data_IF_565703805076
#
_entry.id   IF_565703805076
#
_cell.length_a   1.000
_cell.length_b   1.000
_cell.length_c   1.000
_cell.angle_alpha   90.00
_cell.angle_beta   90.00
_cell.angle_gamma   90.00
#
_symmetry.space_group_name_H-M   'P 1'
#
loop_
_entity.id
_entity.type
_entity.pdbx_description
1 polymer ?
#
# COMPACT_ATOMS: atom_id res chain seq x y z
N UNK A 1 -6.52 -9.30 -14.20
CA UNK A 1 -5.42 -8.44 -14.00
C UNK A 1 -5.41 -7.14 -13.55
N UNK A 2 -4.65 -6.69 -12.89
CA UNK A 2 -5.25 -5.38 -12.43
C UNK A 2 -3.47 -4.49 -12.39
N UNK A 3 -3.26 -3.55 -13.23
CA UNK A 3 -1.79 -2.88 -13.52
C UNK A 3 -1.90 -1.73 -12.84
N UNK A 4 -0.88 -0.79 -12.16
CA UNK A 4 -0.70 0.04 -11.68
C UNK A 4 0.44 0.66 -12.16
N UNK A 5 0.12 1.85 -12.55
CA UNK A 5 1.41 2.63 -13.33
C UNK A 5 1.87 3.80 -12.62
N UNK A 6 2.70 4.26 -12.06
CA UNK A 6 3.39 5.60 -12.06
C UNK A 6 4.49 5.92 -12.14
N UNK A 7 4.84 6.79 -12.94
CA UNK A 7 6.13 7.55 -14.18
C UNK A 7 6.73 6.45 -14.58
N UNK A 8 7.93 5.69 -14.45
CA UNK A 8 8.55 4.69 -15.53
C UNK A 8 8.39 3.31 -14.69
N UNK A 9 7.85 3.26 -13.82
CA UNK A 9 7.28 2.12 -13.02
C UNK A 9 6.01 1.54 -13.30
N UNK A 10 6.20 -0.05 -13.77
CA UNK A 10 4.44 -0.70 -13.09
C UNK A 10 4.69 -1.53 -12.75
N UNK A 11 3.61 -1.74 -12.15
CA UNK A 11 3.33 -2.79 -11.08
C UNK A 11 1.48 -3.83 -11.53
N UNK A 12 2.10 -4.93 -11.96
CA UNK A 12 0.95 -5.69 -12.60
C UNK A 12 0.82 -7.05 -11.59
N UNK A 13 -0.34 -6.96 -11.22
CA UNK A 13 -1.13 -8.29 -10.31
C UNK A 13 -2.09 -9.19 -11.12
N UNK A 14 -1.27 -10.03 -11.19
CA UNK A 14 -2.07 -11.33 -12.04
C UNK A 14 -2.72 -12.49 -10.98
N UNK A 15 -4.15 -12.45 -10.42
CA UNK A 15 -4.64 -13.45 -9.74
C UNK A 15 -3.94 -14.60 -10.19
N UNK A 16 -3.48 -16.03 -9.18
CA UNK A 16 -3.86 -17.27 -9.19
C UNK A 16 -4.24 -17.88 -8.27
N UNK A 17 -4.71 -19.27 -8.27
CA UNK A 17 -5.97 -20.25 -7.42
C UNK A 17 -5.39 -20.20 -5.87
N UNK A 18 -4.53 -19.92 -6.02
CA UNK A 18 -4.04 -19.48 -4.11
C UNK A 18 -3.05 -18.24 -4.74
N UNK A 19 -3.49 -17.00 -4.48
CA UNK A 19 -3.25 -15.74 -4.16
C UNK A 19 -3.05 -15.02 -5.36
N UNK A 20 -1.82 -14.01 -5.62
CA UNK A 20 -1.12 -13.47 -6.79
C UNK A 20 0.08 -13.41 -6.92
N UNK A 21 0.46 -13.00 -8.04
CA UNK A 21 1.79 -12.84 -8.93
C UNK A 21 2.02 -11.64 -9.26
N UNK A 22 2.49 -10.65 -8.45
CA UNK A 22 3.39 -9.36 -8.54
C UNK A 22 4.46 -9.46 -9.56
N UNK A 23 4.22 -8.41 -10.47
CA UNK A 23 5.47 -8.24 -11.36
C UNK A 23 5.83 -6.81 -11.25
N UNK A 24 6.80 -6.15 -10.79
CA UNK A 24 7.66 -4.98 -10.77
C UNK A 24 8.45 -4.70 -11.26
N UNK A 25 8.54 -3.99 -13.19
CA UNK A 25 9.06 -4.18 -13.95
C UNK A 25 9.63 -5.42 -13.93
N UNK A 26 11.26 -5.74 -13.96
CA UNK A 26 11.90 -7.00 -13.95
C UNK A 26 11.88 -8.66 -13.12
N UNK A 27 11.13 -7.76 -12.12
CA UNK A 27 10.90 -8.50 -10.16
C UNK A 27 9.48 -8.97 -10.44
N UNK A 28 9.48 -10.34 -10.09
CA UNK A 28 8.21 -11.24 -9.91
C UNK A 28 8.23 -11.85 -8.00
N UNK A 29 7.11 -11.49 -7.55
CA UNK A 29 6.97 -11.67 -6.41
C UNK A 29 5.08 -12.68 -5.99
N UNK A 30 5.31 -13.44 -5.22
CA UNK A 30 4.36 -14.16 -4.79
C UNK A 30 3.58 -13.86 -3.58
N UNK A 31 2.43 -12.95 -3.79
CA UNK A 31 0.94 -13.12 -2.75
C UNK A 31 0.68 -14.16 -1.91
N UNK A 32 0.36 -14.03 -0.88
CA UNK A 32 -1.04 -14.56 -0.24
C UNK A 32 -2.01 -13.94 -0.62
N UNK A 33 -3.39 -14.31 0.07
CA UNK A 33 -4.76 -13.33 -0.63
C UNK A 33 -4.82 -12.31 0.31
N UNK A 34 -4.31 -12.45 1.74
CA UNK A 34 -4.16 -11.28 2.25
C UNK A 34 -3.41 -10.19 1.89
N UNK A 35 -1.65 -10.55 1.41
CA UNK A 35 -1.36 -9.65 0.83
C UNK A 35 -2.00 -9.13 -0.27
N UNK A 36 -2.29 -9.81 -1.03
CA UNK A 36 -3.08 -9.28 -2.77
C UNK A 36 -3.91 -8.47 -2.26
N UNK A 37 -4.95 -9.06 -1.00
CA UNK A 37 -5.92 -8.17 -0.46
C UNK A 37 -5.68 -6.12 -0.38
N UNK A 38 -4.51 -6.34 0.32
CA UNK A 38 -3.46 -5.00 1.29
C UNK A 38 -2.71 -4.50 -0.18
N UNK A 39 -2.45 -5.33 -1.47
CA UNK A 39 -1.91 -4.27 -2.51
C UNK A 39 -2.81 -3.77 -3.02
N UNK A 40 -4.04 -4.50 -3.54
CA UNK A 40 -5.68 -3.75 -4.42
C UNK A 40 -5.92 -2.46 -3.20
N UNK A 41 -6.01 -2.76 -2.23
CA UNK A 41 -6.48 -1.50 -1.11
C UNK A 41 -5.62 -0.25 -1.58
N UNK A 42 -4.14 -0.65 -0.98
CA UNK A 42 -3.14 0.56 -1.33
C UNK A 42 -3.67 1.34 -2.75
N UNK A 43 -3.34 0.31 -4.19
CA UNK A 43 -3.55 0.81 -4.99
C UNK A 43 -4.67 1.62 -4.96
N UNK A 44 -6.02 1.00 -5.11
CA UNK A 44 -7.53 1.76 -4.75
C UNK A 44 -7.50 2.99 -4.00
N UNK A 45 -6.66 3.18 -2.68
CA UNK A 45 -6.18 4.48 -2.14
C UNK A 45 -5.27 5.22 -2.76
N UNK A 46 -4.75 4.85 -3.33
CA UNK A 46 -3.16 5.98 -4.29
C UNK A 46 -3.84 6.36 -5.79
N UNK A 47 -5.43 6.18 -5.69
CA UNK A 47 -5.70 7.04 -6.65
C UNK A 47 -7.03 8.36 -6.10
N UNK A 48 -7.16 7.76 -5.30
CA UNK A 48 -7.59 8.67 -4.33
C UNK A 48 -7.04 9.99 -3.90
N UNK A 49 -7.28 11.25 -4.51
CA UNK A 49 -6.71 12.67 -3.74
C UNK A 49 -6.92 12.79 -2.52
N UNK A 50 -7.31 11.67 -1.26
CA UNK A 50 -7.00 11.80 -0.15
C UNK A 50 -7.23 10.53 0.47
N UNK A 51 -6.79 10.37 1.84
CA UNK A 51 -6.81 8.90 2.49
C UNK A 51 -8.85 9.50 2.88
N UNK A 52 -9.60 8.14 2.97
CA UNK A 52 -10.79 7.74 3.43
C UNK A 52 -10.27 7.81 4.86
N UNK A 53 -11.10 8.95 5.92
CA UNK A 53 -10.95 8.75 7.01
C UNK A 53 -10.92 7.73 8.37
N UNK A 54 -11.06 6.56 6.87
CA UNK A 54 -11.17 5.09 7.73
C UNK A 54 -10.75 4.03 6.64
N UNK A 55 -9.79 3.06 6.73
CA UNK A 55 -9.79 1.85 6.15
C UNK A 55 -11.07 1.11 6.36
N UNK A 56 -11.64 0.65 5.42
CA UNK A 56 -12.67 0.16 5.80
C UNK A 56 -12.66 -1.34 5.75
N UNK A 57 -11.70 -2.02 5.47
CA UNK A 57 -11.39 -3.27 5.07
C UNK A 57 -11.34 -3.66 6.96
N UNK A 58 -12.36 -4.89 6.95
CA UNK A 58 -11.91 -5.88 8.25
C UNK A 58 -10.82 -6.60 7.91
N UNK A 59 -10.07 -6.01 9.34
CA UNK A 59 -8.62 -6.78 9.63
C UNK A 59 -7.23 -6.22 8.86
N UNK A 60 -7.38 -5.35 8.66
CA UNK A 60 -6.32 -4.73 7.42
C UNK A 60 -6.50 -2.73 8.14
N UNK A 61 -5.56 -2.54 8.98
CA UNK A 61 -5.02 -1.54 9.73
C UNK A 61 -4.17 -0.16 8.66
N UNK A 62 -3.71 0.43 9.23
CA UNK A 62 -3.22 1.23 8.61
C UNK A 62 -1.19 0.89 8.69
N UNK A 63 -1.21 0.84 10.21
CA UNK A 63 0.66 0.01 10.63
C UNK A 63 0.34 -1.24 10.01
N UNK A 64 -0.20 -2.47 9.39
CA UNK A 64 -0.05 -3.14 8.86
C UNK A 64 -0.09 -3.29 7.15
N UNK A 65 -0.65 -2.21 6.74
CA UNK A 65 -0.38 -1.70 5.40
C UNK A 65 0.77 -0.83 5.06
N UNK A 66 1.59 -0.08 6.00
CA UNK A 66 3.01 0.41 6.23
C UNK A 66 3.79 -0.31 6.83
N UNK A 67 3.98 -1.58 7.19
CA UNK A 67 4.79 -2.68 7.49
C UNK A 67 4.61 -3.47 6.13
N UNK A 68 4.04 -3.87 5.59
CA UNK A 68 3.79 -4.38 4.37
C UNK A 68 4.55 -3.87 3.12
N UNK A 69 4.17 -2.34 3.14
CA UNK A 69 4.95 -1.48 1.93
C UNK A 69 6.57 -1.31 2.24
N UNK A 70 6.51 -1.09 3.24
CA UNK A 70 8.25 -1.21 4.06
C UNK A 70 8.81 -2.46 3.56
N UNK A 71 8.36 -4.16 3.92
CA UNK A 71 8.78 -5.03 3.70
C UNK A 71 8.97 -4.93 1.66
N UNK A 72 7.99 -4.43 0.75
CA UNK A 72 8.09 -4.47 -0.60
C UNK A 72 9.22 -3.60 -1.06
N UNK A 73 9.34 -2.38 -0.14
CA UNK A 73 10.60 -1.54 0.06
C UNK A 73 11.97 -2.50 -0.13
N UNK A 74 12.06 -2.92 1.19
CA UNK A 74 13.80 -3.87 1.24
C UNK A 74 13.22 -4.83 0.19
N UNK A 75 12.22 -4.96 -0.66
CA UNK A 75 12.37 -6.04 -1.92
C UNK A 75 12.90 -5.92 -3.12
N UNK A 76 12.66 -4.15 -3.57
CA UNK A 76 12.55 -3.39 -4.36
C UNK A 76 11.94 -2.78 -4.87
N UNK A 77 10.53 -2.33 -4.23
CA UNK A 77 9.89 -1.68 -5.07
C UNK A 77 9.68 -0.46 -3.76
N UNK A 78 9.96 0.96 -4.25
CA UNK A 78 10.09 1.99 -3.84
C UNK A 78 9.23 2.52 -3.36
N UNK A 79 9.37 3.21 -1.64
CA UNK A 79 7.96 3.39 -1.30
C UNK A 79 6.99 4.91 -2.02
N UNK A 80 8.16 5.28 -2.47
CA UNK A 80 7.64 6.72 -3.83
C UNK A 80 6.65 5.76 -4.60
N UNK A 81 6.92 4.11 -5.11
CA UNK A 81 5.89 4.18 -6.46
C UNK A 81 4.75 3.94 -5.74
N UNK A 82 4.09 3.97 -4.38
CA UNK A 82 2.69 3.86 -4.04
C UNK A 82 1.70 4.92 -3.88
N UNK A 83 2.90 5.82 -3.20
CA UNK A 83 1.63 6.91 -3.31
C UNK A 83 3.18 8.22 -2.38
N UNK A 84 2.25 9.58 -2.56
CA UNK A 84 3.05 10.69 -1.38
C UNK A 84 2.55 10.03 -0.15
N UNK A 85 0.68 9.95 -0.17
CA UNK A 85 0.38 9.20 1.15
C UNK A 85 1.01 7.78 1.74
N UNK A 86 2.05 6.88 0.97
CA UNK A 86 3.02 6.35 1.81
C UNK A 86 4.30 6.50 1.96
N UNK A 87 4.63 7.70 1.54
CA UNK A 87 6.30 7.92 1.95
C UNK A 87 6.25 9.34 2.92
N UNK A 88 5.37 9.42 3.08
CA UNK A 88 5.31 10.42 4.94
C UNK A 88 5.69 9.69 5.84
N UNK A 89 6.59 9.24 6.56
CA UNK A 89 6.80 9.16 7.83
C UNK A 89 7.19 10.15 9.02
N UNK A 90 6.31 11.48 8.74
CA UNK A 90 6.70 12.62 10.03
C UNK A 90 5.36 13.74 9.76
N UNK A 91 4.52 13.46 9.31
CA UNK A 91 3.05 13.86 9.64
C UNK A 91 3.17 13.25 10.83
N UNK A 92 3.66 13.88 11.99
CA UNK A 92 3.04 13.94 13.43
C UNK A 92 1.56 14.53 13.36
N UNK A 93 1.00 13.26 13.89
CA UNK A 93 -0.70 13.64 14.52
C UNK A 93 0.09 14.58 15.89
N UNK A 94 0.19 15.86 15.38
CA UNK A 94 -0.17 16.42 16.71
C UNK A 94 -1.65 16.38 17.49
N UNK A 95 -1.13 15.64 18.62
CA UNK A 95 -2.49 15.55 19.19
C UNK A 95 -2.78 16.44 19.66
N UNK A 96 -3.46 16.96 19.32
CA UNK A 96 -4.55 18.43 20.23
C UNK A 96 -5.57 17.90 20.25
N UNK A 97 -5.35 17.23 20.96
CA UNK A 97 -6.77 16.92 22.75
C UNK A 97 -6.22 17.74 23.83
N UNK A 98 -5.81 18.66 24.62
CA UNK A 98 -7.15 19.37 25.26
C UNK A 98 -7.76 18.46 26.31
N UNK A 99 -6.93 18.87 27.03
CA UNK A 99 -7.69 18.89 28.58
C UNK A 99 -7.19 20.19 29.34
N UNK A 100 -8.11 21.07 29.42
CA UNK A 100 -7.59 21.92 30.42
C UNK A 100 -8.39 21.34 31.59
N UNK A 101 -7.65 21.32 33.08
CA UNK A 101 -8.26 21.69 34.09
C UNK A 101 -7.64 21.99 34.86
#
# INVERSE_FOLDING_TARGET
>A
MLLYSRGNNTLRLLERHYGSELRYNRQVFFANDDLTRIIKLVIDMSKADALPGCIAEPGIDEKTIRDTLNKLSAAGIPLSFWGALWHEGDATFDDNNTEKE
#
